data_IF_538323211479
#
_entry.id   IF_538323211479
#
_cell.length_a   1.000
_cell.length_b   1.000
_cell.length_c   1.000
_cell.angle_alpha   90.00
_cell.angle_beta   90.00
_cell.angle_gamma   90.00
#
_symmetry.space_group_name_H-M   'P 1'
#
loop_
_entity.id
_entity.type
_entity.pdbx_description
1 polymer ?
#
# COMPACT_ATOMS: atom_id res chain seq x y z
N UNK A 1 -59.89 4.31 -28.27
CA UNK A 1 -58.39 4.09 -28.58
C UNK A 1 -58.20 5.54 -28.13
N UNK A 2 -56.97 5.76 -26.75
CA UNK A 2 -57.43 6.93 -26.48
C UNK A 2 -55.60 7.64 -26.45
N UNK A 3 -55.68 8.74 -27.11
CA UNK A 3 -54.14 9.67 -27.24
C UNK A 3 -53.49 9.73 -25.83
N UNK A 4 -52.19 9.89 -26.00
CA UNK A 4 -51.09 9.74 -24.86
C UNK A 4 -51.10 11.46 -25.03
N UNK A 5 -50.89 11.58 -23.43
CA UNK A 5 -50.92 13.40 -23.09
C UNK A 5 -49.33 13.81 -23.83
N UNK A 6 -49.39 14.93 -24.38
CA UNK A 6 -48.41 15.73 -24.86
C UNK A 6 -47.33 16.13 -23.66
N UNK A 7 -46.44 16.40 -24.05
CA UNK A 7 -45.23 17.09 -23.21
C UNK A 7 -45.25 18.61 -22.99
N UNK A 8 -45.01 19.31 -21.93
CA UNK A 8 -44.68 20.49 -21.96
C UNK A 8 -43.61 21.20 -22.31
N UNK A 9 -43.60 22.17 -23.49
CA UNK A 9 -42.08 23.09 -23.88
C UNK A 9 -41.49 23.31 -22.86
N UNK A 10 -39.74 23.45 -23.36
CA UNK A 10 -39.22 23.97 -22.64
C UNK A 10 -39.11 25.44 -22.02
N UNK A 11 -38.74 25.27 -20.91
CA UNK A 11 -38.56 26.98 -20.35
C UNK A 11 -37.30 27.94 -21.35
N UNK A 12 -37.99 29.05 -21.56
CA UNK A 12 -36.84 29.58 -22.05
C UNK A 12 -35.71 29.98 -21.80
N UNK A 13 -34.41 30.36 -22.45
CA UNK A 13 -33.10 29.72 -22.31
C UNK A 13 -32.74 31.36 -21.04
N UNK A 14 -32.70 31.36 -19.87
CA UNK A 14 -32.60 32.51 -19.08
C UNK A 14 -30.96 32.70 -19.09
N UNK A 15 -30.45 33.45 -19.71
CA UNK A 15 -28.56 33.88 -19.76
C UNK A 15 -28.46 34.00 -18.07
N UNK A 16 -27.23 33.14 -17.64
CA UNK A 16 -26.58 33.18 -16.45
C UNK A 16 -25.76 34.51 -16.64
N UNK A 17 -25.77 35.62 -15.95
CA UNK A 17 -24.60 35.80 -15.56
C UNK A 17 -23.40 35.98 -15.49
N UNK A 18 -22.35 36.35 -16.04
CA UNK A 18 -21.09 36.09 -15.91
C UNK A 18 -20.43 35.96 -14.19
N UNK A 19 -19.52 35.21 -13.69
CA UNK A 19 -19.67 35.41 -12.95
C UNK A 19 -18.67 36.71 -12.05
N UNK A 20 -18.24 37.52 -11.14
CA UNK A 20 -18.03 38.20 -10.66
C UNK A 20 -16.52 37.60 -10.59
N UNK A 21 -15.43 37.74 -11.04
CA UNK A 21 -13.70 37.80 -9.97
C UNK A 21 -12.85 37.10 -10.94
N UNK A 22 -12.08 38.07 -11.94
CA UNK A 22 -10.94 37.99 -12.18
C UNK A 22 -10.20 37.62 -11.26
N UNK A 23 -9.85 36.27 -11.21
CA UNK A 23 -8.74 35.36 -10.18
C UNK A 23 -7.34 35.94 -11.41
N UNK A 24 -6.59 36.69 -10.91
CA UNK A 24 -5.17 37.30 -11.43
C UNK A 24 -4.25 35.85 -12.00
N UNK A 25 -4.91 35.72 -13.16
CA UNK A 25 -4.01 34.68 -14.21
C UNK A 25 -2.48 34.88 -14.53
N UNK A 26 -1.63 34.65 -13.78
CA UNK A 26 -0.28 35.32 -13.77
C UNK A 26 1.05 34.87 -12.93
N UNK A 27 0.22 33.86 -11.86
CA UNK A 27 1.63 33.65 -10.75
C UNK A 27 2.35 32.84 -11.24
N UNK A 28 3.66 33.56 -11.98
CA UNK A 28 4.47 32.69 -13.03
C UNK A 28 4.98 31.82 -12.10
N UNK A 29 5.60 30.39 -12.52
CA UNK A 29 6.00 29.71 -11.59
C UNK A 29 7.28 29.64 -11.08
N UNK A 30 7.41 29.96 -9.83
CA UNK A 30 8.53 30.62 -8.91
C UNK A 30 9.62 30.34 -9.81
N UNK A 31 10.36 31.11 -10.81
CA UNK A 31 12.02 30.55 -10.84
C UNK A 31 12.64 30.68 -10.07
N UNK A 32 13.47 29.39 -9.71
CA UNK A 32 14.74 28.89 -8.57
C UNK A 32 13.88 28.36 -7.74
N UNK A 33 12.53 27.62 -7.85
CA UNK A 33 12.50 26.40 -7.07
C UNK A 33 13.94 24.74 -7.24
N UNK A 34 14.58 25.09 -5.96
CA UNK A 34 15.72 24.02 -5.74
C UNK A 34 15.41 22.53 -5.92
N UNK A 35 15.41 22.54 -7.19
CA UNK A 35 15.11 20.51 -7.70
C UNK A 35 15.39 19.63 -6.51
N UNK A 36 16.71 19.93 -6.16
CA UNK A 36 17.00 19.08 -4.96
C UNK A 36 16.80 19.25 -3.33
N UNK A 37 15.92 19.79 -3.19
CA UNK A 37 15.49 20.80 -1.85
C UNK A 37 14.54 18.85 -1.10
N UNK A 38 13.72 18.46 -1.56
CA UNK A 38 12.83 17.30 -0.99
C UNK A 38 13.95 16.10 -0.93
N UNK A 39 15.05 15.76 -1.90
CA UNK A 39 15.75 14.85 -1.43
C UNK A 39 17.22 15.31 0.17
N UNK A 40 17.25 16.69 -0.08
CA UNK A 40 18.37 16.89 0.61
C UNK A 40 17.42 16.96 2.21
N UNK A 41 15.98 17.22 2.42
CA UNK A 41 15.01 17.38 3.28
C UNK A 41 15.14 15.64 3.88
N UNK A 42 14.65 14.79 2.76
CA UNK A 42 15.14 13.74 3.01
C UNK A 42 16.03 12.82 3.84
N UNK A 43 17.22 13.20 2.79
CA UNK A 43 18.48 12.95 3.48
C UNK A 43 18.94 13.60 5.15
N UNK A 44 18.39 14.67 5.12
CA UNK A 44 18.58 15.25 6.51
C UNK A 44 18.15 14.87 7.77
N UNK A 45 16.58 14.45 7.10
CA UNK A 45 15.52 13.45 8.25
C UNK A 45 15.85 12.39 8.41
N UNK A 46 16.87 11.50 7.60
CA UNK A 46 17.05 10.03 7.53
C UNK A 46 18.07 9.60 8.40
N UNK A 47 19.21 11.07 8.54
CA UNK A 47 20.52 11.31 9.27
C UNK A 47 20.02 11.24 10.45
N UNK A 48 19.57 12.31 10.82
CA UNK A 48 18.75 13.23 12.26
C UNK A 48 17.91 11.65 13.62
N UNK A 49 17.90 10.90 12.36
CA UNK A 49 17.34 8.90 12.88
C UNK A 49 18.04 7.60 12.87
N UNK A 50 19.04 8.53 12.63
CA UNK A 50 20.34 7.11 11.99
C UNK A 50 19.61 5.85 11.09
N UNK A 51 19.28 6.54 10.41
CA UNK A 51 18.76 5.71 9.17
C UNK A 51 20.43 6.24 7.99
N UNK A 52 20.03 4.58 7.04
CA UNK A 52 20.73 5.39 5.73
C UNK A 52 19.87 4.88 4.85
N UNK A 53 20.12 6.30 4.11
CA UNK A 53 19.40 6.66 2.73
C UNK A 53 20.34 5.75 1.43
N UNK A 54 19.92 4.80 0.37
CA UNK A 54 20.35 4.71 -1.05
C UNK A 54 20.04 4.51 -1.82
N UNK A 55 20.60 5.52 -2.66
CA UNK A 55 19.64 5.78 -3.91
C UNK A 55 20.28 4.72 -5.07
N UNK A 56 20.90 3.46 -4.84
CA UNK A 56 21.16 2.43 -5.75
C UNK A 56 20.72 1.07 -5.27
N UNK A 57 19.94 0.79 -4.83
CA UNK A 57 19.63 -1.11 -3.89
C UNK A 57 20.08 -1.86 -4.85
N UNK A 58 20.99 -2.85 -4.09
CA UNK A 58 20.61 -4.21 -4.82
C UNK A 58 19.55 -5.19 -5.25
N UNK A 59 18.95 -4.56 -6.34
CA UNK A 59 17.62 -5.23 -6.80
C UNK A 59 17.81 -6.88 -7.07
N UNK A 60 18.96 -7.70 -6.85
CA UNK A 60 18.88 -8.96 -6.72
C UNK A 60 18.43 -9.58 -5.47
N UNK A 61 18.90 -8.68 -4.73
CA UNK A 61 19.07 -9.21 -3.35
C UNK A 61 16.92 -9.00 -2.81
N UNK A 62 16.10 -8.22 -3.18
CA UNK A 62 14.87 -8.50 -3.45
C UNK A 62 14.02 -9.10 -4.21
N UNK A 63 14.79 -9.33 -5.58
CA UNK A 63 14.26 -10.56 -6.02
C UNK A 63 14.07 -12.13 -5.78
N UNK A 64 15.42 -12.08 -4.54
CA UNK A 64 15.58 -13.18 -3.97
C UNK A 64 14.26 -13.44 -2.82
N UNK A 65 13.43 -12.55 -2.56
CA UNK A 65 12.01 -12.48 -1.77
C UNK A 65 11.22 -13.03 -2.18
N UNK A 66 10.72 -13.38 -3.94
CA UNK A 66 9.80 -14.16 -3.89
C UNK A 66 10.56 -15.45 -4.15
N UNK A 67 9.11 -16.48 -4.51
CA UNK A 67 7.92 -15.61 -4.48
C UNK A 67 7.21 -15.57 -3.27
N UNK A 68 6.00 -14.41 -3.47
CA UNK A 68 5.45 -14.16 -2.62
C UNK A 68 3.86 -14.44 -3.40
N UNK A 69 3.13 -14.78 -2.22
CA UNK A 69 1.63 -14.92 -2.52
C UNK A 69 0.44 -14.02 -3.22
N UNK A 70 0.77 -12.40 -2.57
CA UNK A 70 0.11 -11.92 -2.89
C UNK A 70 0.84 -10.20 -2.94
N UNK A 71 1.95 -10.22 -3.09
CA UNK A 71 3.08 -9.20 -3.39
C UNK A 71 3.45 -9.21 -5.03
N UNK A 72 3.29 -7.80 -5.44
CA UNK A 72 3.40 -7.73 -7.12
C UNK A 72 4.94 -8.45 -7.63
N UNK A 73 4.99 -8.64 -8.49
CA UNK A 73 6.49 -8.68 -8.98
C UNK A 73 7.19 -7.21 -9.47
N UNK A 74 7.96 -7.56 -9.17
CA UNK A 74 9.29 -6.06 -9.47
C UNK A 74 9.73 -6.19 -10.63
N UNK A 75 9.69 -4.95 -11.49
CA UNK A 75 10.81 -4.65 -12.45
C UNK A 75 11.90 -4.25 -11.92
N UNK A 76 11.69 -3.10 -10.59
CA UNK A 76 13.12 -2.46 -10.43
C UNK A 76 13.06 -1.55 -8.86
N UNK A 77 13.89 -1.33 -8.10
CA UNK A 77 14.01 -0.62 -7.09
C UNK A 77 14.41 0.52 -6.92
N UNK A 78 14.25 2.13 -7.03
CA UNK A 78 14.64 2.86 -6.67
C UNK A 78 15.43 3.23 -5.97
N UNK A 79 14.93 3.83 -4.53
CA UNK A 79 15.52 4.44 -3.19
C UNK A 79 15.08 3.71 -2.02
N UNK A 80 15.84 3.20 -1.04
CA UNK A 80 15.88 2.50 0.16
C UNK A 80 16.30 3.47 1.01
N UNK A 81 15.33 3.08 2.07
CA UNK A 81 15.58 3.62 3.98
C UNK A 81 15.79 1.97 3.70
N UNK A 82 17.36 2.13 5.09
CA UNK A 82 17.79 1.22 6.04
C UNK A 82 17.05 1.81 7.63
N UNK A 83 16.87 0.91 8.10
CA UNK A 83 16.60 1.15 9.93
C UNK A 83 16.97 -0.31 10.72
N UNK A 84 17.30 -0.01 11.98
CA UNK A 84 16.90 -1.42 12.86
C UNK A 84 16.18 -1.39 13.47
N UNK A 85 15.52 -2.12 14.52
CA UNK A 85 14.38 -2.39 15.59
C UNK A 85 14.81 -3.21 16.40
N UNK A 86 15.71 -2.90 17.22
CA UNK A 86 17.02 -3.97 18.11
C UNK A 86 17.31 -4.74 17.20
N UNK A 87 16.91 -5.91 17.64
CA UNK A 87 17.58 -7.30 16.11
C UNK A 87 17.20 -7.20 14.84
N UNK A 88 15.75 -6.75 14.43
CA UNK A 88 15.38 -6.73 13.16
C UNK A 88 15.85 -5.54 12.46
N UNK A 89 16.09 -6.33 11.24
CA UNK A 89 16.50 -4.79 10.07
C UNK A 89 15.63 -4.18 9.28
N UNK A 90 15.20 -3.42 9.37
CA UNK A 90 14.10 -3.15 8.47
C UNK A 90 14.58 -2.25 7.10
N UNK A 91 14.28 -2.35 5.91
CA UNK A 91 14.45 -2.00 4.73
C UNK A 91 13.38 -1.11 3.90
N UNK A 92 13.16 0.00 3.93
CA UNK A 92 11.68 0.73 3.12
C UNK A 92 12.20 1.04 1.57
N UNK A 93 11.71 0.55 0.39
CA UNK A 93 12.05 0.51 -0.71
C UNK A 93 10.70 1.43 -1.73
N UNK A 94 11.31 2.59 -2.79
CA UNK A 94 10.66 2.57 -3.47
C UNK A 94 10.53 1.60 -4.63
N UNK A 95 9.55 0.66 -5.16
CA UNK A 95 9.49 -0.30 -5.70
C UNK A 95 8.36 -0.24 -7.12
N UNK A 96 8.90 -0.74 -8.17
CA UNK A 96 8.21 -0.83 -9.33
C UNK A 96 8.01 -1.84 -10.13
N UNK A 97 6.44 -2.36 -9.99
CA UNK A 97 5.97 -3.06 -10.35
C UNK A 97 5.86 -3.52 -11.94
N UNK A 98 6.50 -5.10 -12.87
CA UNK A 98 6.45 -5.34 -13.69
C UNK A 98 5.09 -5.18 -14.67
N UNK A 99 4.20 -4.13 -14.42
CA UNK A 99 3.11 -4.07 -14.92
C UNK A 99 2.69 -3.02 -16.38
N UNK A 100 2.94 -3.46 -17.61
CA UNK A 100 2.79 -2.14 -18.68
C UNK A 100 1.00 -1.72 -17.97
N UNK A 101 0.35 -1.56 -17.52
CA UNK A 101 -1.27 -0.92 -17.55
C UNK A 101 -0.85 -0.19 -16.68
N UNK A 102 -0.74 -0.84 -15.44
CA UNK A 102 0.07 0.14 -14.35
C UNK A 102 0.68 1.37 -14.38
N UNK A 103 2.31 0.77 -15.44
CA UNK A 103 2.71 2.12 -15.78
C UNK A 103 2.22 2.76 -16.17
N UNK A 104 1.72 3.20 -17.68
CA UNK A 104 1.14 3.92 -18.30
C UNK A 104 -0.24 4.44 -17.47
N UNK A 105 -0.67 3.99 -16.37
CA UNK A 105 -1.03 4.46 -15.59
C UNK A 105 -0.52 5.70 -14.45
N UNK A 106 0.98 5.21 -14.45
CA UNK A 106 1.43 6.19 -13.15
C UNK A 106 1.08 5.17 -12.10
N UNK A 107 0.34 4.15 -11.94
CA UNK A 107 0.13 3.63 -11.02
C UNK A 107 1.29 2.29 -10.52
N UNK A 108 1.98 2.12 -11.29
CA UNK A 108 3.26 1.14 -10.83
C UNK A 108 4.14 1.40 -9.70
N UNK A 109 4.01 2.59 -9.09
CA UNK A 109 5.03 2.64 -8.20
C UNK A 109 4.65 2.74 -6.26
N UNK A 110 5.27 1.57 -5.63
CA UNK A 110 4.35 0.80 -4.57
C UNK A 110 5.53 1.61 -3.20
N UNK A 111 5.34 1.52 -2.44
CA UNK A 111 6.19 1.37 -1.08
C UNK A 111 6.20 0.17 -0.73
N UNK A 112 7.70 -0.48 -0.27
CA UNK A 112 7.55 -2.14 0.17
C UNK A 112 8.34 -1.84 1.54
N UNK A 113 7.94 -2.37 2.84
CA UNK A 113 8.36 -2.82 3.96
C UNK A 113 9.22 -3.87 3.91
N UNK A 114 10.08 -3.89 3.96
CA UNK A 114 10.76 -5.71 4.22
C UNK A 114 11.74 -5.48 5.65
N UNK A 115 11.43 -6.54 6.82
CA UNK A 115 11.92 -6.71 7.34
C UNK A 115 12.66 -8.01 7.81
N UNK A 116 14.01 -8.18 8.21
CA UNK A 116 14.29 -9.49 8.53
C UNK A 116 14.67 -9.60 10.42
N UNK A 117 14.50 -10.75 10.95
CA UNK A 117 14.66 -10.82 11.98
C UNK A 117 13.95 -12.57 12.10
N UNK A 118 15.32 -13.20 13.61
CA UNK A 118 15.04 -13.83 13.44
C UNK A 118 13.89 -14.64 14.58
N UNK A 119 13.08 -13.64 14.98
CA UNK A 119 11.74 -14.02 15.96
C UNK A 119 11.04 -13.97 14.86
N UNK A 120 10.67 -14.16 13.89
CA UNK A 120 9.82 -14.04 12.59
C UNK A 120 9.99 -15.57 12.37
N UNK A 121 8.79 -16.53 13.11
CA UNK A 121 9.03 -18.34 12.75
C UNK A 121 7.99 -18.39 11.67
N UNK A 122 6.70 -17.73 11.79
CA UNK A 122 5.59 -18.44 11.53
C UNK A 122 4.95 -17.57 10.05
N UNK A 123 4.42 -18.24 9.03
CA UNK A 123 3.82 -17.93 7.53
C UNK A 123 2.49 -17.15 8.00
N UNK A 124 2.54 -16.35 6.77
CA UNK A 124 0.93 -15.49 6.82
C UNK A 124 1.11 -15.12 5.59
N UNK A 125 0.48 -14.91 4.68
CA UNK A 125 -0.06 -14.15 3.30
C UNK A 125 -1.40 -13.83 3.65
N UNK A 126 -1.44 -11.97 4.16
CA UNK A 126 -2.89 -11.22 4.12
C UNK A 126 -2.73 -10.39 3.31
N UNK A 127 -4.01 -9.95 2.75
CA UNK A 127 -4.23 -9.21 1.67
C UNK A 127 -5.39 -8.39 2.12
N UNK A 128 -5.45 -6.74 2.23
CA UNK A 128 -6.93 -6.09 2.16
C UNK A 128 -7.50 -6.21 1.09
N UNK A 129 -9.06 -6.71 0.98
CA UNK A 129 -9.94 -6.61 -0.09
C UNK A 129 -10.59 -5.63 -0.25
N UNK A 130 -10.15 -4.37 0.41
CA UNK A 130 -10.43 -3.02 -0.28
C UNK A 130 -8.93 -2.40 -0.33
N UNK A 131 -9.48 -1.27 -1.65
CA UNK A 131 -8.13 -0.93 -1.85
C UNK A 131 -6.96 -1.33 -2.41
N UNK A 132 -6.09 -0.41 -3.26
CA UNK A 132 -5.22 -1.03 -4.08
C UNK A 132 -4.77 -0.39 -5.51
N UNK A 133 -5.95 0.90 -5.74
CA UNK A 133 -5.92 1.53 -6.85
C UNK A 133 -6.67 1.05 -7.35
N UNK A 134 -7.39 2.16 -8.54
CA UNK A 134 -8.12 1.56 -9.63
C UNK A 134 -8.52 0.59 -10.62
N UNK A 135 -6.85 0.26 -11.03
CA UNK A 135 -6.79 -1.05 -11.71
C UNK A 135 -7.30 -2.08 -11.00
N UNK A 136 -6.54 -2.44 -9.64
CA UNK A 136 -6.95 -3.61 -8.93
C UNK A 136 -8.13 -3.96 -8.58
N UNK A 137 -8.87 -2.96 -8.34
CA UNK A 137 -10.27 -3.00 -8.83
C UNK A 137 -11.27 -2.94 -9.26
N UNK A 138 -10.80 -2.97 -10.60
CA UNK A 138 -11.46 -3.46 -11.87
C UNK A 138 -11.24 -4.82 -12.30
N UNK A 139 -9.72 -5.24 -12.11
CA UNK A 139 -9.45 -6.54 -12.07
C UNK A 139 -10.01 -7.51 -11.13
N UNK A 140 -10.36 -7.13 -10.00
CA UNK A 140 -11.11 -7.49 -8.84
C UNK A 140 -12.65 -7.72 -9.06
N UNK A 141 -12.82 -6.90 -9.35
CA UNK A 141 -14.57 -6.77 -9.72
C UNK A 141 -14.89 -7.53 -10.62
N UNK A 142 -14.49 -7.79 -12.10
CA UNK A 142 -14.48 -8.37 -13.08
C UNK A 142 -13.99 -9.73 -12.60
N UNK A 143 -12.84 -10.04 -11.81
CA UNK A 143 -12.81 -11.81 -11.48
C UNK A 143 -13.74 -12.28 -10.59
N UNK A 144 -14.38 -11.22 -9.47
CA UNK A 144 -15.25 -11.87 -8.49
C UNK A 144 -16.42 -12.28 -9.08
N UNK A 145 -17.21 -12.07 -10.32
CA UNK A 145 -17.59 -12.23 -10.82
C UNK A 145 -18.12 -13.93 -11.35
N UNK A 146 -16.27 -14.66 -11.86
CA UNK A 146 -16.23 -15.49 -11.77
C UNK A 146 -16.14 -16.69 -10.81
N UNK A 147 -15.06 -16.23 -9.94
CA UNK A 147 -14.90 -17.11 -8.91
C UNK A 147 -15.29 -16.89 -7.55
N UNK A 148 -16.78 -17.49 -7.86
CA UNK A 148 -17.26 -18.48 -6.23
C UNK A 148 -16.60 -19.56 -5.91
N UNK A 149 -15.45 -18.94 -4.29
CA UNK A 149 -15.10 -20.21 -3.74
C UNK A 149 -14.61 -19.76 -2.57
N UNK A 150 -16.13 -19.34 -2.00
CA UNK A 150 -15.54 -19.20 -0.28
C UNK A 150 -14.79 -20.14 0.96
N UNK A 151 -13.47 -20.53 0.44
CA UNK A 151 -12.78 -21.82 1.00
C UNK A 151 -12.84 -21.44 2.37
N UNK A 152 -13.21 -22.31 3.51
CA UNK A 152 -13.71 -22.48 4.33
C UNK A 152 -12.69 -21.59 5.48
N UNK A 153 -13.16 -20.74 6.44
CA UNK A 153 -12.40 -19.95 7.33
C UNK A 153 -11.10 -20.55 7.60
N UNK A 154 -10.00 -19.83 6.98
CA UNK A 154 -8.77 -20.60 7.34
C UNK A 154 -8.07 -20.67 8.93
N UNK A 155 -8.14 -19.27 9.40
CA UNK A 155 -7.88 -18.83 10.71
C UNK A 155 -9.03 -18.69 11.57
N UNK A 156 -10.28 -19.07 11.61
CA UNK A 156 -11.43 -18.93 12.53
C UNK A 156 -11.82 -17.59 13.28
N UNK A 157 -11.09 -16.81 12.31
CA UNK A 157 -11.83 -15.15 12.46
C UNK A 157 -12.45 -14.58 11.25
N UNK A 158 -13.85 -14.94 11.63
CA UNK A 158 -14.98 -14.38 10.81
C UNK A 158 -14.63 -12.52 10.70
N UNK A 159 -14.68 -11.87 11.64
CA UNK A 159 -14.44 -10.49 11.74
C UNK A 159 -13.18 -10.19 10.83
N UNK A 160 -11.84 -10.33 10.97
CA UNK A 160 -10.70 -10.40 10.00
C UNK A 160 -10.53 -11.47 8.57
N UNK A 161 -10.96 -12.35 8.36
CA UNK A 161 -11.36 -12.00 7.00
C UNK A 161 -12.46 -12.03 6.32
N UNK A 162 -13.39 -11.28 6.93
CA UNK A 162 -14.61 -10.24 6.30
C UNK A 162 -13.89 -9.14 5.56
N UNK A 163 -12.89 -8.66 5.99
CA UNK A 163 -12.05 -7.39 5.21
C UNK A 163 -10.57 -8.15 4.60
N UNK A 164 -10.18 -9.43 4.99
CA UNK A 164 -8.92 -9.79 4.40
C UNK A 164 -9.14 -10.78 3.49
N UNK A 165 -8.51 -11.27 2.87
CA UNK A 165 -7.91 -12.47 2.15
C UNK A 165 -6.84 -13.10 3.22
N UNK A 166 -6.91 -14.21 3.13
CA UNK A 166 -5.66 -15.15 4.28
C UNK A 166 -5.37 -16.01 3.47
N UNK A 167 -4.03 -16.09 3.32
CA UNK A 167 -3.54 -17.25 3.29
C UNK A 167 -2.52 -18.00 3.70
N UNK A 168 -2.52 -19.44 4.32
CA UNK A 168 -1.48 -19.96 5.61
C UNK A 168 -1.47 -21.19 5.33
N UNK A 169 -0.32 -21.85 6.11
CA UNK A 169 -0.26 -23.32 5.50
C UNK A 169 -1.56 -24.10 6.47
N UNK A 170 -1.44 -23.85 7.60
CA UNK A 170 -2.67 -24.60 8.79
C UNK A 170 -2.87 -23.20 9.47
N UNK A 171 -4.33 -23.20 9.88
CA UNK A 171 -4.46 -22.92 11.20
C UNK A 171 -4.03 -22.15 12.29
N UNK A 172 -3.14 -23.51 12.95
CA UNK A 172 -2.27 -23.05 14.19
C UNK A 172 -0.80 -21.97 13.40
N UNK A 173 -0.55 -22.74 12.73
CA UNK A 173 0.48 -21.25 11.77
C UNK A 173 0.23 -19.92 11.73
N UNK A 174 -0.75 -20.17 10.92
CA UNK A 174 -1.52 -18.37 10.88
C UNK A 174 -2.18 -17.93 12.07
N UNK A 175 -2.52 -18.61 13.26
CA UNK A 175 -2.56 -18.04 14.77
C UNK A 175 -1.51 -17.63 15.25
N UNK A 176 -0.65 -18.60 15.15
CA UNK A 176 1.02 -17.69 15.93
C UNK A 176 1.78 -16.61 14.58
N UNK A 177 1.58 -16.88 13.37
CA UNK A 177 1.72 -15.48 12.21
C UNK A 177 1.24 -14.23 12.84
N UNK A 178 -0.32 -14.67 13.07
CA UNK A 178 -1.26 -13.47 13.34
C UNK A 178 -2.05 -13.75 14.54
N UNK A 179 -1.03 -13.10 16.10
CA UNK A 179 -1.78 -13.23 17.12
C UNK A 179 -2.77 -12.21 17.38
N UNK A 180 -3.46 -12.41 18.04
CA UNK A 180 -5.29 -11.47 18.17
C UNK A 180 -4.62 -10.46 18.41
N UNK A 181 -3.44 -10.01 19.07
CA UNK A 181 -3.29 -8.24 19.31
C UNK A 181 -3.04 -7.25 17.74
N UNK A 182 -2.32 -8.44 16.99
CA UNK A 182 -1.84 -7.71 15.84
C UNK A 182 -3.50 -7.70 14.56
N UNK A 183 -3.95 -8.78 15.09
CA UNK A 183 -5.08 -8.85 14.17
C UNK A 183 -6.10 -8.07 15.03
N UNK A 184 -6.77 -7.36 15.68
CA UNK A 184 -6.99 -5.82 16.21
C UNK A 184 -6.61 -4.69 16.07
N UNK A 185 -5.58 -4.78 15.72
CA UNK A 185 -4.47 -3.77 15.42
C UNK A 185 -4.91 -3.18 14.17
N UNK A 186 -4.88 -4.44 13.06
CA UNK A 186 -4.99 -4.36 11.69
C UNK A 186 -6.46 -4.48 11.25
N UNK A 187 -7.79 -4.61 12.53
CA UNK A 187 -9.02 -3.81 12.30
C UNK A 187 -9.10 -2.89 12.86
N UNK A 188 -8.60 -2.43 13.84
CA UNK A 188 -8.81 -1.02 14.65
C UNK A 188 -8.48 -0.06 13.83
N UNK A 189 -7.17 -0.16 12.99
CA UNK A 189 -6.25 1.07 11.93
C UNK A 189 -6.75 0.82 10.81
N UNK A 190 -8.11 -0.01 10.62
CA UNK A 190 -8.38 0.17 9.20
C UNK A 190 -7.48 0.18 8.35
N UNK A 191 -6.10 -1.03 8.74
CA UNK A 191 -5.05 -1.06 7.44
C UNK A 191 -5.31 -1.70 6.41
N UNK A 192 -4.81 -0.94 5.23
CA UNK A 192 -5.11 -1.71 4.30
C UNK A 192 -3.82 -2.08 3.33
N UNK A 193 -3.02 -3.19 2.89
CA UNK A 193 -2.22 -3.53 2.18
C UNK A 193 -1.96 -5.20 2.43
N UNK A 194 -0.57 -5.47 1.68
CA UNK A 194 -0.23 -6.50 1.64
C UNK A 194 0.20 -6.94 2.99
N UNK A 195 0.47 -7.85 3.66
CA UNK A 195 1.06 -8.62 4.69
C UNK A 195 1.64 -9.54 4.81
N UNK A 196 2.78 -10.20 4.58
CA UNK A 196 3.27 -11.37 3.97
C UNK A 196 4.43 -11.57 5.34
N UNK A 197 4.35 -12.69 6.31
CA UNK A 197 5.54 -13.35 7.27
C UNK A 197 5.88 -15.04 6.51
N UNK A 198 7.12 -15.01 6.98
CA UNK A 198 8.06 -16.05 6.55
C UNK A 198 8.88 -16.16 7.47
N UNK A 199 9.69 -17.63 7.61
CA UNK A 199 10.58 -17.28 9.04
C UNK A 199 11.71 -16.88 8.40
N UNK A 200 12.04 -15.94 9.28
CA UNK A 200 13.51 -14.77 9.49
C UNK A 200 12.85 -13.29 8.83
N UNK A 201 11.65 -13.34 8.11
CA UNK A 201 11.41 -12.15 6.82
C UNK A 201 10.10 -12.24 6.90
N UNK A 202 9.47 -10.42 7.16
CA UNK A 202 8.22 -9.79 7.02
C UNK A 202 8.43 -8.89 5.82
N UNK A 203 6.98 -8.65 4.62
CA UNK A 203 6.63 -7.56 3.72
C UNK A 203 5.90 -7.20 4.19
N UNK A 204 5.57 -6.06 3.81
CA UNK A 204 4.68 -5.02 4.22
C UNK A 204 4.53 -3.78 2.95
N UNK A 205 3.25 -4.29 2.00
CA UNK A 205 2.94 -2.83 1.00
C UNK A 205 1.61 -2.32 1.36
N UNK A 206 1.95 -0.67 2.04
CA UNK A 206 0.57 -0.34 2.36
C UNK A 206 0.06 0.29 0.84
N UNK A 207 -0.98 0.03 0.42
CA UNK A 207 -2.00 0.62 -0.04
C UNK A 207 -2.22 2.05 -0.88
N UNK A 208 -2.32 2.90 0.21
CA UNK A 208 -2.50 4.57 -0.01
C UNK A 208 -0.78 5.38 0.43
N UNK A 209 0.05 4.62 0.05
CA UNK A 209 1.32 5.65 0.39
C UNK A 209 1.94 4.79 -1.03
N UNK A 210 2.29 5.53 -2.02
CA UNK A 210 3.17 5.46 -3.12
C UNK A 210 4.05 6.58 -3.47
N UNK A 211 4.31 7.72 -2.46
CA UNK A 211 5.54 8.70 -2.31
C UNK A 211 6.40 8.06 -1.71
N UNK A 212 7.84 8.06 -2.10
CA UNK A 212 8.55 7.87 -0.85
C UNK A 212 9.07 9.47 -0.69
N UNK A 213 8.60 9.70 0.39
CA UNK A 213 8.98 11.26 0.95
C UNK A 213 9.10 10.67 2.73
N UNK A 214 9.55 11.86 3.30
CA UNK A 214 9.66 12.30 4.74
C UNK A 214 8.28 11.66 5.40
N UNK A 215 7.11 12.21 5.20
CA UNK A 215 5.82 11.80 5.56
C UNK A 215 5.16 10.39 6.01
N UNK A 216 5.65 10.26 4.12
CA UNK A 216 5.07 8.80 4.64
C UNK A 216 5.77 7.76 4.72
N UNK A 217 7.74 8.00 4.63
CA UNK A 217 8.24 6.98 5.23
C UNK A 217 8.11 6.80 7.07
N UNK A 218 8.29 8.23 7.67
CA UNK A 218 7.53 8.16 9.47
C UNK A 218 6.69 7.68 9.87
N UNK A 219 5.37 7.28 8.81
CA UNK A 219 3.86 6.61 8.78
C UNK A 219 4.35 5.15 8.76
N UNK A 220 5.07 4.71 7.43
CA UNK A 220 5.73 3.60 7.50
C UNK A 220 6.10 2.53 8.31
N UNK A 221 7.18 3.33 8.64
CA UNK A 221 8.29 3.17 9.61
C UNK A 221 7.47 2.74 10.87
N UNK A 222 6.39 3.59 11.25
CA UNK A 222 5.96 3.69 12.74
C UNK A 222 5.07 1.94 12.72
N UNK A 223 4.06 1.64 10.98
CA UNK A 223 3.28 0.71 11.43
C UNK A 223 3.98 -0.45 11.20
N UNK A 224 5.07 -0.14 10.19
CA UNK A 224 6.20 -1.94 10.12
C UNK A 224 6.42 -1.97 11.99
N UNK A 225 6.93 -1.02 12.51
CA UNK A 225 7.29 -1.95 13.84
C UNK A 225 6.44 -1.78 14.70
N UNK A 226 5.09 -1.49 14.64
CA UNK A 226 4.17 -1.83 15.48
C UNK A 226 3.37 -3.08 15.01
N UNK A 227 3.78 -3.35 13.86
CA UNK A 227 2.85 -5.05 13.23
C UNK A 227 4.42 -5.97 13.66
N UNK A 228 5.58 -5.53 13.11
CA UNK A 228 6.58 -6.40 14.26
C UNK A 228 6.81 -6.78 14.90
N UNK A 229 6.29 -5.60 16.30
CA UNK A 229 6.37 -5.63 17.22
C UNK A 229 5.31 -6.92 18.08
N UNK A 230 4.08 -6.86 17.33
CA UNK A 230 2.46 -7.79 18.09
C UNK A 230 2.81 -8.76 17.13
N UNK A 231 3.88 -8.99 15.60
CA UNK A 231 4.20 -10.26 15.30
C UNK A 231 4.52 -11.18 16.08
N UNK A 232 5.58 -10.41 17.12
CA UNK A 232 7.00 -11.23 17.36
C UNK A 232 6.74 -11.20 19.03
N UNK A 233 5.39 -11.16 19.68
CA UNK A 233 5.54 -10.73 21.02
C UNK A 233 4.73 -12.22 21.82
N UNK A 234 4.94 -13.35 21.00
CA UNK A 234 4.23 -14.57 21.62
C UNK A 234 5.46 -15.47 21.68
#
# INVERSE_FOLDING_TARGET
MAQPPGYPPPPPAGGYPPPPGGAPTGQAPATGADPYAAQRALEEWASTRGYTLNTNPDFAWYQGWFPFQYAFRLARVGRELRAQFGEAALFVVEAFEADDVKRVAGEDRHIYAFVTSPKLTSRVSLRAKSGGGLVNEVSRGLGSLLGGSSAGSMLGDPTLEQRFDVATPSRDEGNRALPMPLRQFLLQTSWRGILETRPSGMLMIPYDRRNFDVATLDQVINNVGQIYQLATAG
#
